data_IF_432785756367
#
_entry.id   IF_432785756367
#
_cell.length_a   1.000
_cell.length_b   1.000
_cell.length_c   1.000
_cell.angle_alpha   90.00
_cell.angle_beta   90.00
_cell.angle_gamma   90.00
#
_symmetry.space_group_name_H-M   'P 1'
#
loop_
_entity.id
_entity.type
_entity.pdbx_description
1 polymer ?
#
# COMPACT_ATOMS: atom_id res chain seq x y z
N UNK A 1 -8.82 3.45 24.31
CA UNK A 1 -8.41 4.11 23.59
C UNK A 1 -8.06 4.19 22.43
N UNK A 2 -7.93 5.59 21.36
CA UNK A 2 -7.63 5.75 20.04
C UNK A 2 -6.95 6.80 19.81
N UNK A 3 -6.33 7.51 19.01
CA UNK A 3 -5.31 7.81 18.49
C UNK A 3 -5.76 8.97 16.93
N UNK A 4 -5.83 9.66 16.57
CA UNK A 4 -5.88 10.72 15.18
C UNK A 4 -4.42 10.70 15.03
N UNK A 5 -4.06 10.71 14.01
CA UNK A 5 -2.64 11.42 13.63
C UNK A 5 -2.88 12.41 12.35
N UNK A 6 -2.82 13.15 12.23
CA UNK A 6 -2.65 14.33 11.61
C UNK A 6 -1.59 14.60 10.80
N UNK A 7 -1.55 14.44 9.59
CA UNK A 7 -0.39 14.14 8.76
C UNK A 7 -0.30 15.48 7.34
N UNK A 8 0.23 16.59 7.72
CA UNK A 8 -0.16 17.41 6.09
C UNK A 8 1.30 17.34 5.17
N UNK A 9 0.90 17.28 3.88
CA UNK A 9 1.54 17.05 2.73
C UNK A 9 2.07 18.55 2.71
N UNK A 10 1.67 19.65 3.36
CA UNK A 10 2.36 21.14 3.34
C UNK A 10 2.82 21.40 4.46
N UNK A 11 2.02 22.39 5.47
CA UNK A 11 2.46 22.81 6.68
C UNK A 11 1.12 22.02 7.52
N UNK A 12 1.15 21.30 8.50
CA UNK A 12 0.04 21.22 9.47
C UNK A 12 -0.08 22.67 10.97
N UNK A 13 -0.61 23.56 10.84
CA UNK A 13 -0.93 24.31 11.83
C UNK A 13 -1.62 23.80 12.94
N UNK A 14 -1.29 24.57 14.21
CA UNK A 14 -2.00 24.66 15.46
C UNK A 14 -3.52 24.85 15.30
N UNK A 15 -4.13 25.58 14.15
CA UNK A 15 -5.01 26.17 14.05
C UNK A 15 -6.09 24.68 13.27
N UNK A 16 -5.19 24.30 12.31
CA UNK A 16 -6.35 22.95 12.11
C UNK A 16 -5.87 21.45 13.41
N UNK A 17 -5.12 21.49 14.13
CA UNK A 17 -4.95 20.76 15.26
C UNK A 17 -6.04 20.70 15.85
N UNK A 18 -6.24 21.98 16.62
CA UNK A 18 -7.27 22.39 17.62
C UNK A 18 -8.88 22.23 16.38
N UNK A 19 -8.99 22.39 15.11
CA UNK A 19 -10.54 21.73 14.94
C UNK A 19 -10.39 20.70 14.69
N UNK A 20 -9.15 20.03 14.99
CA UNK A 20 -9.79 18.65 14.93
C UNK A 20 -10.12 17.97 16.52
N UNK A 21 -9.48 18.62 17.20
CA UNK A 21 -9.75 18.36 18.91
C UNK A 21 -11.29 18.85 19.13
N UNK A 22 -11.77 20.45 18.53
CA UNK A 22 -13.05 20.82 18.61
C UNK A 22 -13.94 20.14 18.00
N UNK A 23 -13.86 19.23 17.12
CA UNK A 23 -14.65 18.06 16.33
C UNK A 23 -14.95 16.70 16.78
N UNK A 24 -14.00 16.51 17.79
CA UNK A 24 -13.82 15.44 18.30
C UNK A 24 -15.03 15.68 19.51
N UNK A 25 -14.27 16.88 20.25
CA UNK A 25 -15.25 17.12 21.16
C UNK A 25 -16.67 17.54 21.12
N UNK A 26 -17.03 18.24 20.13
CA UNK A 26 -18.43 18.07 19.65
C UNK A 26 -18.84 16.86 19.38
N UNK A 27 -18.79 16.20 19.41
CA UNK A 27 -19.17 14.36 19.11
C UNK A 27 -19.20 13.74 20.15
N UNK A 28 -18.76 14.61 21.82
CA UNK A 28 -18.79 13.76 22.65
C UNK A 28 -17.38 12.72 23.25
N UNK A 29 -16.57 12.68 22.17
CA UNK A 29 -15.38 12.09 23.06
C UNK A 29 -14.46 12.88 23.67
N UNK A 30 -13.99 12.12 25.21
CA UNK A 30 -12.73 12.78 25.66
C UNK A 30 -11.59 13.19 25.04
N UNK A 31 -11.19 14.08 24.54
CA UNK A 31 -9.95 14.31 23.82
C UNK A 31 -9.07 15.37 24.93
N UNK A 32 -7.97 14.57 24.10
CA UNK A 32 -6.43 15.34 25.27
C UNK A 32 -5.41 16.34 24.38
N UNK A 33 -4.85 16.28 25.21
CA UNK A 33 -3.99 17.79 24.61
C UNK A 33 -3.05 16.80 23.16
N UNK A 34 -2.88 18.00 22.51
CA UNK A 34 -2.00 17.42 20.96
C UNK A 34 -0.98 16.66 21.26
N UNK A 35 -0.37 15.77 20.65
CA UNK A 35 1.28 15.67 20.86
C UNK A 35 1.89 15.75 19.55
N UNK A 36 2.79 16.43 18.97
CA UNK A 36 3.52 16.71 18.06
C UNK A 36 4.39 15.68 17.85
N UNK A 37 4.26 14.77 16.81
CA UNK A 37 5.45 13.92 16.02
C UNK A 37 6.66 14.63 15.69
N UNK A 38 6.10 15.67 14.88
CA UNK A 38 6.94 16.47 13.89
C UNK A 38 6.72 17.76 13.98
N UNK A 39 6.66 18.60 14.52
CA UNK A 39 6.24 20.07 14.29
C UNK A 39 5.89 20.40 12.62
N UNK A 40 4.74 20.96 12.47
CA UNK A 40 4.81 21.49 11.28
C UNK A 40 4.33 20.16 9.88
N UNK A 41 3.75 18.80 10.53
CA UNK A 41 4.27 18.14 9.62
C UNK A 41 2.96 16.71 10.03
N UNK A 42 3.19 16.47 11.32
CA UNK A 42 2.28 15.59 11.93
C UNK A 42 2.12 15.57 13.56
N UNK A 43 0.89 15.79 13.64
CA UNK A 43 0.65 15.39 15.49
C UNK A 43 -0.54 14.20 15.59
N UNK A 44 -0.88 14.09 16.92
CA UNK A 44 -1.32 12.75 17.38
C UNK A 44 -2.63 13.42 18.08
N UNK A 45 -3.53 12.77 18.44
CA UNK A 45 -4.35 13.78 19.57
C UNK A 45 -5.04 12.14 19.71
N UNK A 46 -4.99 12.25 21.12
CA UNK A 46 -5.79 10.84 21.52
C UNK A 46 -6.47 11.19 22.65
N UNK A 47 -7.49 10.21 22.27
CA UNK A 47 -9.27 10.23 22.96
C UNK A 47 -9.88 9.04 23.08
N UNK A 48 -10.93 9.25 23.98
CA UNK A 48 -11.91 7.76 24.87
C UNK A 48 -13.21 8.61 23.51
N UNK A 49 -13.75 7.36 22.96
CA UNK A 49 -15.49 7.17 22.69
C UNK A 49 -14.93 6.59 21.25
N UNK A 50 -16.45 6.75 20.44
CA UNK A 50 -15.82 6.19 19.15
C UNK A 50 -14.84 6.16 17.68
N UNK A 51 -14.23 5.13 17.65
CA UNK A 51 -13.49 4.99 16.68
C UNK A 51 -14.44 5.42 15.34
N UNK A 52 -15.62 5.11 15.16
CA UNK A 52 -16.01 5.11 13.65
C UNK A 52 -16.52 6.61 14.10
N UNK A 53 -17.17 6.86 14.86
CA UNK A 53 -18.01 8.75 15.18
C UNK A 53 -16.62 9.36 14.85
N UNK A 54 -15.61 9.18 15.15
CA UNK A 54 -14.25 9.74 14.78
C UNK A 54 -13.63 9.97 13.57
N UNK A 55 -13.47 8.50 13.32
CA UNK A 55 -12.85 8.86 11.32
C UNK A 55 -14.18 9.47 10.95
N UNK A 56 -15.13 9.16 10.72
CA UNK A 56 -16.31 10.11 9.93
C UNK A 56 -16.28 11.74 10.46
N UNK A 57 -16.36 12.16 11.45
CA UNK A 57 -16.49 13.42 12.08
C UNK A 57 -15.17 13.84 11.25
N UNK A 58 -13.82 13.04 11.76
CA UNK A 58 -12.24 14.27 10.79
C UNK A 58 -12.30 14.21 9.61
N UNK A 59 -12.92 12.85 8.98
CA UNK A 59 -13.47 12.85 7.49
C UNK A 59 -14.02 14.18 6.61
N UNK A 60 -14.58 14.84 7.49
CA UNK A 60 -14.72 15.94 7.08
C UNK A 60 -14.61 17.30 7.11
N UNK A 61 -13.04 17.30 7.40
CA UNK A 61 -12.46 18.19 7.46
C UNK A 61 -11.91 17.94 6.09
N UNK A 62 -11.70 19.72 5.42
CA UNK A 62 -11.40 20.24 4.22
C UNK A 62 -10.35 20.87 4.29
N UNK A 63 -9.02 20.80 4.68
CA UNK A 63 -7.94 21.82 5.12
C UNK A 63 -6.58 20.67 3.83
N UNK A 64 -6.65 21.44 2.72
CA UNK A 64 -5.75 21.45 2.01
C UNK A 64 -5.02 19.88 1.57
N UNK A 65 -3.95 19.77 1.77
CA UNK A 65 -3.38 18.64 1.62
C UNK A 65 -3.22 18.08 2.57
N UNK A 66 -4.34 17.36 3.51
CA UNK A 66 -4.36 16.57 4.53
C UNK A 66 -4.30 15.04 4.96
N UNK A 67 -3.91 14.14 5.31
CA UNK A 67 -4.35 12.92 5.81
C UNK A 67 -4.70 12.63 6.85
N UNK A 68 -5.73 11.89 7.29
CA UNK A 68 -6.00 11.57 8.62
C UNK A 68 -6.28 10.11 9.06
N UNK A 69 -5.15 9.68 9.82
CA UNK A 69 -5.50 8.62 10.34
C UNK A 69 -5.83 8.10 11.91
N UNK A 70 -7.37 7.56 12.35
CA UNK A 70 -8.24 6.86 13.30
C UNK A 70 -7.48 5.73 13.46
N UNK A 71 -6.93 5.63 14.75
CA UNK A 71 -6.63 3.86 14.53
C UNK A 71 -6.88 3.82 16.60
N UNK A 72 -6.70 2.71 16.90
CA UNK A 72 -6.27 2.29 18.05
C UNK A 72 -5.00 2.66 18.98
N UNK A 73 -4.79 2.92 19.94
CA UNK A 73 -3.46 3.25 20.18
C UNK A 73 -1.96 2.25 20.85
N UNK A 74 -2.86 1.20 21.51
CA UNK A 74 -2.18 -0.36 21.68
C UNK A 74 -0.94 -0.94 21.14
N UNK A 75 -1.34 -0.95 19.96
CA UNK A 75 -0.66 -2.15 19.08
C UNK A 75 -0.69 -1.03 17.07
N UNK A 76 -0.33 0.64 17.49
CA UNK A 76 -0.25 1.11 16.57
C UNK A 76 1.22 1.28 15.71
N UNK A 77 1.67 0.58 16.24
CA UNK A 77 3.20 0.74 16.24
C UNK A 77 3.31 -1.20 15.51
N UNK A 78 3.16 -1.49 13.93
CA UNK A 78 3.04 -2.73 13.43
C UNK A 78 4.47 -3.60 13.24
N UNK A 79 3.89 -4.53 13.60
CA UNK A 79 5.53 -5.74 13.45
C UNK A 79 5.61 -6.59 11.83
N UNK A 80 4.19 -6.08 11.07
CA UNK A 80 4.12 -7.01 9.60
C UNK A 80 3.82 -6.19 8.87
N UNK A 81 4.87 -5.64 7.69
CA UNK A 81 4.07 -4.76 7.01
C UNK A 81 3.65 -6.13 5.41
N UNK A 82 2.53 -5.88 4.50
CA UNK A 82 2.29 -6.51 3.63
C UNK A 82 1.71 -5.49 2.45
N UNK A 83 2.34 -5.70 1.37
CA UNK A 83 2.13 -4.08 0.38
C UNK A 83 2.23 -4.76 -0.84
N UNK A 84 1.74 -4.22 -1.53
CA UNK A 84 1.15 -4.05 -3.29
C UNK A 84 2.41 -3.25 -3.71
N UNK A 85 2.66 -3.65 -4.99
CA UNK A 85 3.76 -3.66 -5.74
C UNK A 85 3.70 -2.17 -6.96
N UNK A 86 2.66 -2.76 -7.40
CA UNK A 86 2.23 -1.95 -8.69
C UNK A 86 1.45 -0.45 -8.09
N UNK A 87 1.45 0.69 -8.53
CA UNK A 87 0.99 2.12 -7.95
C UNK A 87 0.66 2.30 -6.68
N UNK A 88 1.64 1.19 -5.98
CA UNK A 88 1.96 1.64 -4.65
C UNK A 88 3.22 1.69 -4.32
N UNK A 89 3.73 0.55 -4.29
CA UNK A 89 5.58 0.74 -3.88
C UNK A 89 6.34 1.27 -5.03
N UNK A 90 5.42 1.05 -6.13
CA UNK A 90 5.84 1.53 -7.58
C UNK A 90 5.00 2.46 -8.27
N UNK A 91 5.82 3.33 -8.85
CA UNK A 91 4.79 4.93 -9.77
C UNK A 91 3.89 3.87 -10.64
N UNK A 92 3.82 2.82 -11.43
CA UNK A 92 3.67 2.17 -12.36
C UNK A 92 2.54 0.88 -12.19
N UNK A 93 2.18 0.51 -13.29
CA UNK A 93 1.45 -0.86 -13.97
C UNK A 93 2.56 -1.53 -15.01
N UNK A 94 3.58 -2.37 -14.18
CA UNK A 94 4.28 -3.48 -14.45
C UNK A 94 4.06 -4.04 -15.99
N UNK A 95 2.51 -4.41 -16.05
CA UNK A 95 2.20 -4.67 -17.16
C UNK A 95 1.43 -4.02 -18.36
N UNK A 96 1.01 -2.97 -18.03
CA UNK A 96 1.23 -1.95 -18.77
C UNK A 96 2.03 -1.20 -19.73
N UNK A 97 3.02 -0.86 -18.85
CA UNK A 97 4.46 -0.74 -19.39
C UNK A 97 5.17 -1.46 -20.38
N UNK A 98 4.93 -2.60 -19.84
CA UNK A 98 5.38 -3.87 -20.83
C UNK A 98 4.66 -4.43 -21.97
N UNK A 99 3.32 -3.39 -22.05
CA UNK A 99 2.37 -3.68 -22.93
C UNK A 99 2.67 -2.53 -24.29
N UNK A 100 3.08 -1.05 -23.46
CA UNK A 100 3.57 0.02 -24.62
C UNK A 100 5.02 -0.37 -24.93
N UNK A 101 5.75 -0.74 -24.13
CA UNK A 101 7.08 -1.41 -24.71
C UNK A 101 6.97 -2.40 -25.63
N UNK A 102 6.34 -2.96 -25.57
CA UNK A 102 5.79 -4.16 -27.10
C UNK A 102 5.01 -3.50 -28.10
N UNK A 103 4.37 -2.72 -28.54
CA UNK A 103 3.91 -1.58 -29.22
C UNK A 103 2.30 -2.24 -29.04
N UNK A 104 1.81 -3.18 -27.29
CA UNK A 104 0.27 -4.31 -27.70
C UNK A 104 -0.09 -3.79 -26.68
N UNK A 105 -0.66 -2.27 -26.30
CA UNK A 105 -0.85 -1.48 -25.12
C UNK A 105 -2.20 -1.66 -25.62
N UNK A 106 -2.72 -1.29 -26.63
CA UNK A 106 -4.55 -1.38 -27.23
C UNK A 106 -4.72 -2.80 -26.61
N UNK A 107 -4.29 -3.70 -27.19
CA UNK A 107 -4.88 -5.29 -26.81
C UNK A 107 -4.90 -5.35 -25.24
N UNK A 108 -3.81 -5.31 -24.75
CA UNK A 108 -3.90 -5.21 -23.15
C UNK A 108 -5.23 -4.35 -22.53
N UNK A 109 -4.97 -3.09 -22.70
CA UNK A 109 -6.08 -2.58 -22.42
C UNK A 109 -7.51 -2.54 -22.81
N UNK A 110 -7.68 -3.40 -24.03
CA UNK A 110 -9.35 -3.88 -24.41
C UNK A 110 -9.39 -5.39 -22.86
N UNK A 111 -8.51 -5.98 -23.05
CA UNK A 111 -8.74 -7.19 -21.92
C UNK A 111 -8.84 -6.56 -20.31
N UNK A 112 -8.02 -5.76 -20.02
CA UNK A 112 -8.15 -4.72 -19.19
C UNK A 112 -9.81 -4.16 -18.63
N UNK A 113 -9.71 -3.66 -19.93
CA UNK A 113 -11.83 -3.15 -19.66
C UNK A 113 -12.44 -4.13 -19.63
N UNK A 114 -12.57 -5.49 -20.39
CA UNK A 114 -13.16 -7.06 -20.17
C UNK A 114 -13.01 -7.11 -19.02
N UNK A 115 -12.42 -7.02 -17.99
CA UNK A 115 -11.92 -7.74 -16.68
C UNK A 115 -12.50 -6.54 -15.98
N UNK A 116 -12.82 -5.54 -16.18
CA UNK A 116 -13.63 -4.51 -15.11
C UNK A 116 -14.90 -4.39 -15.43
N UNK A 117 -15.01 -4.78 -16.22
CA UNK A 117 -16.84 -4.79 -16.97
C UNK A 117 -17.24 -6.43 -16.30
N UNK A 118 -16.38 -7.17 -16.03
CA UNK A 118 -16.67 -8.46 -15.00
C UNK A 118 -16.86 -9.79 -16.31
N UNK A 119 -16.62 -9.45 -17.45
CA UNK A 119 -16.85 -9.77 -18.60
C UNK A 119 -15.31 -11.31 -18.44
N UNK A 120 -14.52 -11.49 -17.70
CA UNK A 120 -13.36 -12.06 -17.96
C UNK A 120 -12.76 -11.86 -15.99
N UNK A 121 -12.38 -13.44 -15.29
CA UNK A 121 -11.66 -13.51 -14.25
C UNK A 121 -10.20 -12.57 -14.41
N UNK A 122 -10.03 -12.49 -13.12
CA UNK A 122 -8.79 -12.08 -12.43
C UNK A 122 -7.56 -12.64 -13.41
N UNK A 123 -8.24 -14.45 -13.08
CA UNK A 123 -7.02 -15.19 -13.44
C UNK A 123 -6.70 -15.27 -15.27
N UNK A 124 -8.05 -15.60 -16.17
CA UNK A 124 -8.40 -15.12 -17.22
C UNK A 124 -8.21 -14.15 -18.09
N UNK A 125 -8.08 -12.57 -17.64
CA UNK A 125 -7.42 -11.57 -17.94
C UNK A 125 -6.23 -11.25 -17.82
N UNK A 126 -5.24 -11.83 -16.85
CA UNK A 126 -3.73 -12.25 -16.85
C UNK A 126 -3.36 -13.18 -17.83
N UNK A 127 -4.20 -14.41 -17.90
CA UNK A 127 -3.59 -14.84 -18.92
C UNK A 127 -3.80 -14.26 -20.17
N UNK A 128 -5.21 -13.89 -20.50
CA UNK A 128 -5.16 -13.26 -21.96
C UNK A 128 -4.06 -12.09 -22.01
N UNK A 129 -3.69 -11.20 -21.43
CA UNK A 129 -2.25 -10.04 -20.98
C UNK A 129 -1.24 -10.95 -21.93
N UNK A 130 -1.10 -12.25 -20.63
CA UNK A 130 0.45 -12.54 -20.82
C UNK A 130 0.67 -13.20 -22.15
N UNK A 131 -0.41 -13.61 -22.58
CA UNK A 131 -0.16 -14.29 -23.82
C UNK A 131 0.05 -13.47 -24.89
N UNK A 132 -0.06 -12.42 -24.76
CA UNK A 132 0.14 -11.38 -26.30
C UNK A 132 1.45 -11.18 -25.74
N UNK A 133 2.62 -11.49 -24.63
CA UNK A 133 3.61 -10.79 -24.84
C UNK A 133 4.42 -12.25 -25.42
N UNK A 134 3.90 -13.15 -25.49
CA UNK A 134 4.88 -14.97 -26.28
C UNK A 134 5.68 -14.31 -27.55
N UNK A 135 6.83 -14.93 -27.69
CA UNK A 135 7.75 -14.67 -28.35
C UNK A 135 9.13 -13.68 -27.98
N UNK A 136 8.48 -12.81 -27.28
CA UNK A 136 9.51 -11.76 -26.89
C UNK A 136 10.77 -11.91 -26.46
N UNK A 137 11.86 -11.48 -26.55
CA UNK A 137 12.64 -11.96 -25.63
C UNK A 137 13.04 -11.45 -24.01
N UNK A 138 13.69 -12.08 -23.38
CA UNK A 138 13.02 -12.28 -21.85
C UNK A 138 14.25 -10.67 -21.84
N UNK A 139 15.18 -9.96 -22.28
CA UNK A 139 15.73 -9.33 -22.22
C UNK A 139 15.11 -7.88 -21.78
N UNK A 140 13.83 -7.47 -22.87
CA UNK A 140 12.71 -6.68 -22.79
C UNK A 140 12.30 -6.57 -21.11
N UNK A 141 11.84 -7.55 -19.94
CA UNK A 141 11.84 -7.26 -18.71
C UNK A 141 12.81 -6.38 -17.96
N UNK A 142 13.61 -6.35 -18.35
CA UNK A 142 15.07 -6.11 -17.34
C UNK A 142 14.80 -4.47 -18.41
N UNK A 143 15.23 -4.10 -19.58
CA UNK A 143 15.24 -2.96 -20.47
C UNK A 143 13.72 -2.07 -19.82
N UNK A 144 13.16 -2.77 -19.76
CA UNK A 144 11.22 -2.23 -18.81
C UNK A 144 11.41 -1.66 -17.57
N UNK A 145 12.19 -2.44 -17.14
CA UNK A 145 12.19 -2.25 -15.64
C UNK A 145 13.09 -1.02 -15.25
N UNK A 146 14.30 -0.88 -16.25
CA UNK A 146 15.00 -0.13 -15.99
C UNK A 146 14.74 1.03 -16.36
N UNK A 147 14.10 1.36 -17.29
CA UNK A 147 13.54 2.45 -18.04
C UNK A 147 12.47 3.20 -17.27
N UNK A 148 11.39 2.34 -16.79
CA UNK A 148 9.89 3.09 -16.79
C UNK A 148 9.81 2.63 -14.98
N UNK A 149 10.29 1.63 -14.16
CA UNK A 149 9.97 1.93 -12.93
C UNK A 149 11.04 2.81 -11.99
N UNK A 150 9.98 3.00 -10.96
CA UNK A 150 10.57 4.04 -10.37
C UNK A 150 9.92 3.71 -8.70
N UNK A 151 10.49 3.62 -7.44
CA UNK A 151 10.09 2.92 -6.38
C UNK A 151 9.07 5.08 -6.25
N UNK A 152 8.23 4.64 -4.91
CA UNK A 152 7.45 5.55 -5.04
C UNK A 152 8.05 6.30 -3.94
N UNK A 153 7.95 7.57 -3.41
CA UNK A 153 8.93 8.16 -3.02
C UNK A 153 8.37 7.55 -1.10
N UNK A 154 9.49 7.53 -0.38
CA UNK A 154 9.06 7.35 0.76
C UNK A 154 9.25 5.77 0.94
N UNK A 155 8.84 4.45 -0.19
CA UNK A 155 8.84 3.30 0.23
C UNK A 155 9.94 2.99 0.87
N UNK A 156 11.52 2.96 0.80
CA UNK A 156 12.60 2.93 1.04
C UNK A 156 12.62 2.76 2.63
N UNK A 157 12.36 4.02 2.88
CA UNK A 157 12.27 4.65 4.18
C UNK A 157 11.11 4.25 4.92
N UNK A 158 10.27 3.68 4.17
CA UNK A 158 8.65 3.35 5.18
C UNK A 158 9.37 1.51 5.65
N UNK A 159 9.39 0.93 4.94
CA UNK A 159 10.18 -0.41 4.95
C UNK A 159 11.74 -0.90 5.82
N UNK A 160 12.36 0.15 5.08
CA UNK A 160 13.42 -0.07 6.90
C UNK A 160 13.35 0.36 7.93
N UNK A 161 12.90 1.31 8.16
CA UNK A 161 12.56 2.03 9.22
C UNK A 161 11.63 0.94 10.13
N UNK A 162 10.47 0.54 9.49
CA UNK A 162 10.20 -0.52 10.01
C UNK A 162 10.83 -1.32 10.66
N UNK A 163 11.91 -1.99 9.58
CA UNK A 163 12.73 -3.09 9.65
C UNK A 163 13.91 -3.08 10.77
N UNK A 164 14.26 -1.90 10.92
CA UNK A 164 14.74 -1.31 11.71
C UNK A 164 14.44 -1.18 14.04
N UNK A 165 12.98 -1.23 13.40
CA UNK A 165 12.13 -1.31 14.80
C UNK A 165 11.49 -3.05 14.84
N UNK A 166 12.39 -3.92 13.89
CA UNK A 166 12.12 -5.41 14.07
C UNK A 166 10.88 -5.54 13.21
N UNK A 167 9.98 -5.05 12.56
CA UNK A 167 9.37 -5.60 12.09
C UNK A 167 9.48 -6.45 10.74
N UNK A 168 8.51 -7.23 10.24
CA UNK A 168 8.45 -7.80 9.06
C UNK A 168 7.99 -7.32 8.31
N UNK A 169 8.52 -8.06 6.76
CA UNK A 169 8.43 -7.24 5.61
C UNK A 169 8.44 -8.36 4.57
N UNK A 170 6.75 -7.93 4.01
CA UNK A 170 6.50 -9.08 2.58
C UNK A 170 6.25 -7.68 1.64
N UNK A 171 6.73 -7.80 0.25
CA UNK A 171 5.97 -7.62 -1.32
C UNK A 171 4.62 -8.53 -1.30
N UNK A 172 3.96 -8.14 -1.97
CA UNK A 172 3.05 -9.83 -2.82
C UNK A 172 2.43 -8.77 -4.27
N UNK A 173 2.34 -9.07 -5.26
CA UNK A 173 1.77 -8.36 -5.97
C UNK A 173 1.22 -9.50 -7.10
N UNK A 174 0.32 -8.93 -7.92
CA UNK A 174 -0.43 -9.69 -9.20
C UNK A 174 0.95 -9.54 -10.55
N UNK A 175 2.13 -8.10 -10.40
CA UNK A 175 2.60 -8.38 -11.21
C UNK A 175 3.85 -9.59 -11.19
N UNK A 176 5.17 -9.54 -12.07
CA UNK A 176 5.77 -10.53 -12.24
C UNK A 176 7.37 -10.47 -11.26
N UNK A 177 7.60 -11.62 -11.12
CA UNK A 177 9.14 -11.79 -10.43
C UNK A 177 10.41 -10.75 -11.13
N UNK A 178 10.07 -10.74 -12.23
CA UNK A 178 11.08 -10.31 -13.11
C UNK A 178 11.33 -8.28 -12.86
N UNK A 179 9.89 -8.12 -12.04
CA UNK A 179 10.40 -6.46 -11.36
C UNK A 179 10.39 -6.98 -9.76
N UNK A 180 9.68 -7.29 -9.20
CA UNK A 180 9.24 -7.61 -7.97
C UNK A 180 10.59 -8.04 -7.15
N UNK A 181 11.39 -8.93 -7.48
CA UNK A 181 12.56 -9.51 -6.75
C UNK A 181 13.69 -7.91 -6.59
N UNK A 182 13.96 -7.40 -7.90
CA UNK A 182 14.45 -6.68 -8.06
C UNK A 182 14.27 -4.96 -6.74
N UNK A 183 12.77 -5.05 -7.20
CA UNK A 183 11.91 -3.90 -6.29
C UNK A 183 12.27 -4.31 -5.28
N UNK A 184 11.94 -5.04 -4.82
CA UNK A 184 11.72 -5.92 -3.52
C UNK A 184 13.47 -5.87 -2.59
N UNK A 185 14.24 -6.21 -3.41
CA UNK A 185 15.62 -5.88 -2.76
C UNK A 185 16.33 -4.27 -2.92
N UNK A 186 15.63 -3.80 -3.46
CA UNK A 186 16.47 -2.18 -3.64
C UNK A 186 15.25 -1.75 -2.59
N UNK A 187 14.08 -1.59 -2.13
CA UNK A 187 13.51 -1.33 -0.97
C UNK A 187 14.17 -2.16 0.34
N UNK A 188 14.37 -2.97 0.64
CA UNK A 188 14.69 -3.69 1.24
C UNK A 188 13.76 -5.12 2.11
N UNK A 189 12.79 -5.32 1.44
CA UNK A 189 12.03 -6.61 1.59
C UNK A 189 12.50 -7.68 2.17
N UNK A 190 11.63 -8.47 3.04
CA UNK A 190 12.46 -9.78 3.73
C UNK A 190 11.67 -10.86 2.73
N UNK A 191 10.54 -10.96 1.93
CA UNK A 191 10.09 -11.82 1.42
C UNK A 191 9.11 -10.98 0.12
N UNK A 192 9.62 -11.12 -1.29
CA UNK A 192 8.38 -11.36 -2.03
C UNK A 192 7.73 -11.83 -2.97
N UNK A 193 6.16 -12.13 -3.08
CA UNK A 193 5.58 -13.43 -3.79
C UNK A 193 4.68 -12.26 -4.96
N UNK A 194 5.37 -12.88 -6.25
CA UNK A 194 4.73 -12.12 -7.27
C UNK A 194 4.74 -13.89 -8.19
N UNK A 195 4.18 -13.28 -9.25
CA UNK A 195 3.63 -14.12 -10.66
C UNK A 195 4.92 -14.05 -11.66
N UNK A 196 5.56 -15.47 -11.98
CA UNK A 196 6.38 -15.93 -12.74
C UNK A 196 5.82 -16.54 -14.19
N UNK A 197 6.64 -14.89 -14.96
CA UNK A 197 6.25 -15.59 -16.36
C UNK A 197 7.48 -16.58 -17.10
N UNK A 198 7.01 -17.67 -17.82
CA UNK A 198 7.32 -18.83 -18.14
C UNK A 198 8.29 -18.29 -18.73
N UNK A 199 9.76 -18.44 -19.18
CA UNK A 199 10.43 -18.15 -20.14
C UNK A 199 11.48 -19.62 -20.66
N UNK A 200 11.44 -19.60 -22.25
CA UNK A 200 11.98 -20.81 -22.99
C UNK A 200 12.97 -20.41 -23.98
N UNK A 201 14.24 -20.78 -23.84
CA UNK A 201 15.38 -20.52 -24.96
C UNK A 201 15.51 -18.80 -25.00
N UNK A 202 15.49 -18.31 -24.13
CA UNK A 202 15.57 -16.64 -23.79
C UNK A 202 14.28 -16.09 -24.04
N UNK A 203 12.98 -16.55 -24.40
CA UNK A 203 11.62 -16.05 -24.57
C UNK A 203 10.64 -16.39 -23.56
N UNK A 204 9.86 -15.25 -23.70
CA UNK A 204 8.59 -15.40 -22.91
C UNK A 204 8.02 -16.65 -23.80
N UNK A 205 7.32 -17.56 -23.20
CA UNK A 205 6.46 -18.45 -23.84
C UNK A 205 4.70 -17.59 -23.78
N UNK A 206 4.34 -16.69 -23.22
CA UNK A 206 3.13 -16.44 -23.24
C UNK A 206 2.34 -17.01 -22.16
N UNK A 207 3.24 -17.82 -21.52
CA UNK A 207 1.95 -18.34 -19.56
C UNK A 207 2.94 -18.00 -18.59
N UNK A 208 2.13 -17.76 -17.40
CA UNK A 208 2.18 -17.70 -16.35
C UNK A 208 2.11 -19.14 -15.69
N UNK A 209 3.78 -19.19 -14.57
CA UNK A 209 3.20 -20.28 -13.47
C UNK A 209 2.56 -20.54 -12.44
N UNK A 210 1.87 -21.25 -12.36
CA UNK A 210 1.24 -21.55 -11.55
C UNK A 210 2.11 -22.09 -9.96
N UNK A 211 1.46 -21.40 -8.37
CA UNK A 211 0.19 -20.99 -8.51
C UNK A 211 0.52 -19.42 -8.65
N UNK A 212 -0.99 -18.91 -9.43
CA UNK A 212 -0.90 -17.37 -9.52
C UNK A 212 -1.45 -16.37 -8.07
N UNK A 213 -0.85 -15.61 -8.08
CA UNK A 213 -1.04 -14.62 -7.45
C UNK A 213 -2.19 -13.86 -7.67
N UNK A 214 -3.44 -13.77 -6.74
CA UNK A 214 -4.77 -12.80 -7.15
C UNK A 214 -4.77 -12.05 -5.75
N UNK A 215 -5.97 -11.69 -5.50
CA UNK A 215 -6.59 -11.11 -4.17
C UNK A 215 -6.45 -11.53 -3.13
N UNK A 216 -6.55 -13.24 -3.23
CA UNK A 216 -6.73 -13.92 -2.24
C UNK A 216 -5.61 -14.94 -1.40
N UNK A 217 -4.81 -14.84 -2.85
CA UNK A 217 -3.01 -15.28 -2.28
C UNK A 217 -2.57 -13.62 -1.37
N UNK A 218 -3.21 -12.60 -1.95
CA UNK A 218 -2.45 -11.32 -0.88
C UNK A 218 -3.00 -11.75 0.09
N UNK A 219 -3.97 -11.77 0.65
CA UNK A 219 -4.88 -12.07 2.16
C UNK A 219 -4.53 -13.51 2.75
N UNK A 220 -3.75 -14.52 1.93
CA UNK A 220 -3.32 -15.56 2.67
C UNK A 220 -1.80 -15.31 2.84
N UNK A 221 -0.84 -14.41 1.85
CA UNK A 221 0.34 -14.03 2.29
C UNK A 221 0.47 -13.20 4.12
N UNK A 222 -0.99 -12.38 3.76
CA UNK A 222 -0.74 -11.36 5.38
C UNK A 222 -1.09 -12.92 6.41
N UNK A 223 -2.13 -13.34 6.37
CA UNK A 223 -2.39 -14.38 7.56
C UNK A 223 -1.32 -15.41 7.56
N UNK A 224 -0.65 -15.74 6.55
CA UNK A 224 0.12 -17.05 6.89
C UNK A 224 1.78 -16.45 7.11
N UNK A 225 2.00 -14.78 6.91
CA UNK A 225 3.44 -14.77 7.69
C UNK A 225 2.96 -14.17 9.07
N UNK A 226 1.96 -13.53 9.52
CA UNK A 226 1.62 -13.00 10.73
C UNK A 226 1.80 -14.40 11.52
N UNK A 227 0.84 -15.42 11.10
CA UNK A 227 1.13 -16.70 11.82
C UNK A 227 2.39 -17.20 11.86
N UNK A 228 3.21 -17.33 10.70
CA UNK A 228 4.60 -17.44 11.25
C UNK A 228 5.60 -17.23 11.99
N UNK A 229 4.84 -15.81 12.22
CA UNK A 229 5.77 -14.93 13.34
C UNK A 229 4.80 -14.99 14.83
N UNK A 230 3.95 -15.68 14.86
CA UNK A 230 3.04 -15.57 16.39
C UNK A 230 2.73 -14.06 16.55
N UNK A 231 2.45 -13.23 15.33
CA UNK A 231 1.42 -12.25 15.69
C UNK A 231 0.12 -12.04 15.27
N UNK A 232 -0.43 -11.47 16.18
CA UNK A 232 -1.89 -11.24 15.82
C UNK A 232 -1.62 -10.22 14.15
N UNK A 233 -3.14 -10.40 13.55
CA UNK A 233 -3.49 -9.87 12.68
C UNK A 233 -3.46 -8.03 13.01
N UNK A 234 -4.31 -7.55 14.30
CA UNK A 234 -4.28 -6.38 15.50
C UNK A 234 -2.64 -5.72 14.68
N UNK A 235 -1.19 -6.17 14.83
CA UNK A 235 -0.10 -5.87 14.74
C UNK A 235 0.67 -6.56 13.35
N UNK A 236 -0.66 -6.15 12.42
CA UNK A 236 -0.23 -5.99 10.97
C UNK A 236 -0.73 -4.37 10.31
N UNK A 237 0.39 -4.36 9.40
CA UNK A 237 -0.05 -3.04 8.40
C UNK A 237 -0.45 -4.18 7.11
N UNK A 238 -1.28 -3.38 5.78
CA UNK A 238 -2.03 -3.62 5.14
C UNK A 238 -1.59 -2.58 4.34
N UNK A 239 -0.99 -2.49 2.65
CA UNK A 239 -0.99 -1.14 2.04
C UNK A 239 -1.82 -1.51 0.38
N UNK A 240 -2.22 -0.83 0.17
CA UNK A 240 -2.35 -1.05 -1.33
C UNK A 240 -3.33 0.07 -2.35
N UNK A 241 -3.37 0.05 -3.60
CA UNK A 241 -4.07 1.27 -4.16
C UNK A 241 -5.84 0.68 -4.88
N UNK A 242 -6.03 -0.84 -4.84
CA UNK A 242 -6.72 -1.05 -5.69
C UNK A 242 -7.82 -2.33 -5.19
N UNK A 243 -8.64 -2.66 -6.13
CA UNK A 243 -9.60 -3.58 -5.33
C UNK A 243 -8.93 -4.48 -5.30
N UNK A 244 -8.41 -5.04 -5.91
CA UNK A 244 -7.68 -6.53 -5.58
C UNK A 244 -6.96 -7.21 -4.15
N UNK A 245 -6.50 -5.60 -3.50
CA UNK A 245 -5.85 -5.52 -2.18
C UNK A 245 -7.12 -5.42 -0.98
N UNK A 246 -8.61 -5.24 -1.07
CA UNK A 246 -9.12 -4.94 -0.02
C UNK A 246 -9.27 -6.25 1.08
N UNK A 247 -8.97 -7.32 -0.21
CA UNK A 247 -9.22 -8.77 1.17
C UNK A 247 -8.34 -8.30 2.27
N UNK A 248 -7.25 -8.30 1.88
CA UNK A 248 -5.81 -7.87 2.36
C UNK A 248 -6.07 -6.91 3.49
N UNK A 249 -6.06 -5.77 3.12
CA UNK A 249 -6.43 -4.09 3.65
C UNK A 249 -7.74 -4.49 4.68
N UNK A 250 -8.54 -4.89 4.48
CA UNK A 250 -9.60 -4.99 5.79
C UNK A 250 -9.25 -5.89 6.30
N UNK A 251 -8.36 -6.89 6.21
CA UNK A 251 -7.71 -8.06 7.23
C UNK A 251 -6.59 -7.41 8.53
N UNK A 252 -6.16 -6.56 7.79
CA UNK A 252 -4.90 -5.86 8.44
C UNK A 252 -5.32 -5.25 9.99
N UNK A 253 -4.75 -5.37 11.18
CA UNK A 253 -4.84 -4.30 12.33
C UNK A 253 -4.62 -2.87 11.68
N UNK A 254 -4.20 -2.21 10.78
CA UNK A 254 -4.16 -1.20 9.87
C UNK A 254 -4.33 -1.79 8.20
N UNK A 255 -5.24 -1.25 8.01
CA UNK A 255 -5.32 -1.54 6.59
C UNK A 255 -5.31 0.05 5.85
N UNK A 256 -4.26 0.34 4.71
CA UNK A 256 -4.36 1.59 3.99
C UNK A 256 -4.56 1.70 2.82
N UNK A 257 -5.12 2.21 1.89
CA UNK A 257 -5.50 2.82 0.71
C UNK A 257 -4.64 4.00 0.71
N UNK A 258 -3.34 3.52 -0.49
CA UNK A 258 -2.14 4.49 -1.21
C UNK A 258 -3.14 4.86 -2.12
N UNK A 259 -2.80 6.35 -2.42
CA UNK A 259 -3.13 7.12 -3.44
C UNK A 259 -4.83 6.48 -4.27
N UNK A 260 -5.66 5.74 -3.47
CA UNK A 260 -6.91 4.53 -3.94
C UNK A 260 -7.44 5.19 -5.17
N UNK A 261 -7.54 4.22 -5.60
CA UNK A 261 -9.10 3.83 -6.45
C UNK A 261 -10.76 3.86 -5.02
N UNK A 262 -11.90 4.46 -5.56
CA UNK A 262 -12.83 4.74 -4.70
C UNK A 262 -13.35 3.47 -3.92
N UNK A 263 -12.96 1.84 -4.47
CA UNK A 263 -13.21 0.69 -3.87
C UNK A 263 -12.36 0.43 -2.83
N UNK A 264 -10.74 0.80 -2.93
CA UNK A 264 -9.86 0.50 -1.81
C UNK A 264 -10.06 1.55 -0.98
N UNK A 265 -10.04 2.82 -1.26
CA UNK A 265 -10.87 3.71 0.15
C UNK A 265 -11.97 3.47 0.58
N UNK A 266 -13.18 2.68 -0.12
CA UNK A 266 -13.76 2.93 1.22
C UNK A 266 -13.23 1.91 2.14
N UNK A 267 -13.38 0.95 1.42
CA UNK A 267 -12.96 -0.93 2.55
C UNK A 267 -11.51 -0.36 3.15
N UNK A 268 -10.67 0.81 3.20
CA UNK A 268 -9.91 0.78 4.59
C UNK A 268 -9.67 1.54 5.61
N UNK A 269 -9.03 1.67 6.44
CA UNK A 269 -8.86 1.80 8.00
C UNK A 269 -8.88 3.45 7.64
N UNK A 270 -8.15 3.64 6.41
CA UNK A 270 -7.56 5.49 6.17
C UNK A 270 -7.07 5.32 4.36
N UNK A 271 -7.31 6.62 4.01
CA UNK A 271 -6.70 6.42 3.01
C UNK A 271 -5.32 7.79 2.86
N UNK A 272 -3.78 7.45 2.49
CA UNK A 272 -3.34 8.45 2.06
C UNK A 272 -3.41 8.88 1.18
N UNK A 273 -3.97 10.45 0.44
CA UNK A 273 -4.29 11.27 -1.02
C UNK A 273 -3.07 11.95 -1.02
N UNK A 274 -2.41 12.35 -0.09
CA UNK A 274 -1.92 13.72 -0.78
C UNK A 274 0.33 13.27 -0.49
N UNK A 275 0.52 12.68 0.96
CA UNK A 275 1.62 13.04 1.56
C UNK A 275 2.00 11.21 0.76
N UNK A 276 3.82 11.21 0.37
CA UNK A 276 4.45 9.99 0.20
C UNK A 276 4.08 8.72 1.22
N UNK A 277 4.51 7.77 1.00
CA UNK A 277 4.33 6.41 1.93
C UNK A 277 5.29 6.25 3.26
N UNK A 278 5.81 7.90 3.51
CA UNK A 278 6.48 8.37 5.17
C UNK A 278 5.25 8.65 5.46
N UNK A 279 3.85 8.73 5.20
CA UNK A 279 2.85 8.80 6.56
C UNK A 279 2.41 7.43 6.90
N UNK A 280 2.72 7.14 6.86
CA UNK A 280 2.62 5.25 7.68
C UNK A 280 3.65 4.99 8.86
N UNK A 281 4.34 6.20 8.39
CA UNK A 281 5.45 6.19 9.70
C UNK A 281 4.86 7.03 10.94
N UNK A 282 4.39 8.51 10.69
CA UNK A 282 3.53 8.79 11.50
C UNK A 282 2.33 8.55 12.27
N UNK A 283 1.81 7.87 11.07
CA UNK A 283 0.52 6.90 11.56
C UNK A 283 0.79 6.04 12.51
N UNK A 284 1.85 5.18 12.46
CA UNK A 284 2.42 4.12 13.25
C UNK A 284 3.01 5.02 14.84
N UNK A 285 3.24 5.94 14.94
CA UNK A 285 4.33 7.10 15.96
C UNK A 285 5.32 7.07 15.63
N UNK A 286 5.85 6.78 14.50
CA UNK A 286 7.41 7.15 14.49
C UNK A 286 7.76 8.35 14.01
N UNK A 287 8.48 9.33 14.57
CA UNK A 287 9.30 10.69 14.46
C UNK A 287 9.89 10.94 14.09
N UNK A 288 10.29 11.62 12.75
CA UNK A 288 11.39 11.56 11.38
C UNK A 288 12.75 11.09 12.45
N UNK A 289 13.12 11.74 13.54
CA UNK A 289 14.16 11.15 14.44
C UNK A 289 14.39 9.75 14.46
N UNK A 290 13.36 8.97 14.31
CA UNK A 290 13.42 7.32 14.18
C UNK A 290 13.53 6.64 12.59
N UNK A 291 13.59 7.82 11.78
CA UNK A 291 13.41 7.45 10.63
C UNK A 291 14.59 6.47 10.04
N UNK A 292 14.92 5.55 9.17
CA UNK A 292 15.75 5.18 8.72
C UNK A 292 16.10 5.74 7.15
N UNK A 293 16.85 6.57 6.95
CA UNK A 293 16.95 7.56 5.84
C UNK A 293 17.45 6.87 5.31
N UNK A 294 17.63 6.53 3.78
CA UNK A 294 18.30 5.65 2.83
C UNK A 294 18.47 6.68 1.49
#
# INVERSE_FOLDING_TARGET
MFVATLIAAGKLTGEVVREAIDRLAATGHEVGAPHWLDEGDAADIVFHGSLVSARRELAKMDHGELDIVVQPLGDRTKKLIVADMDSTMITVECIDELADYAGIKAEVAAITQKAMRGEVDFRGALFERVALLGGMAEGVLAECRMERVRLTRGARTLVQTMKAHGARSVLVTGGFTAFANPVGEAIGFDRVVANELVVEHGKLTGMVAEPVVDKDAKLEALKSEAAKHGLPLAETLAVGDGANDIPMITAAGLGIAYHPHQAAADAADAAIRHHDLTALLWAQGYSRRQWVLG
#
